data_IF_205788921805
#
_entry.id   IF_205788921805
#
_cell.length_a   1.000
_cell.length_b   1.000
_cell.length_c   1.000
_cell.angle_alpha   90.00
_cell.angle_beta   90.00
_cell.angle_gamma   90.00
#
_symmetry.space_group_name_H-M   'P 1'
#
loop_
_entity.id
_entity.type
_entity.pdbx_description
1 polymer ?
#
# COMPACT_ATOMS: atom_id res chain seq x y z
N UNK A 1 11.79 97.68 9.11
CA UNK A 1 10.33 97.44 9.56
C UNK A 1 9.75 96.41 10.23
N UNK A 2 10.04 95.73 11.12
CA UNK A 2 9.39 95.72 12.47
C UNK A 2 8.38 94.95 12.66
N UNK A 3 9.05 94.18 13.36
CA UNK A 3 8.53 93.71 14.94
C UNK A 3 6.84 92.56 14.69
N UNK A 4 6.63 91.52 15.79
CA UNK A 4 6.98 91.26 16.96
C UNK A 4 7.45 89.39 17.07
N UNK A 5 7.72 89.02 17.58
CA UNK A 5 7.70 88.76 19.47
C UNK A 5 6.64 88.46 19.71
N UNK A 6 6.66 86.62 19.71
CA UNK A 6 6.16 86.75 21.26
C UNK A 6 6.03 84.87 21.43
N UNK A 7 6.84 84.37 22.22
CA UNK A 7 6.15 83.07 22.54
C UNK A 7 5.18 82.71 23.56
N UNK A 8 4.22 82.07 23.68
CA UNK A 8 3.53 81.36 25.22
C UNK A 8 3.24 79.89 24.95
N UNK A 9 4.57 79.28 25.70
CA UNK A 9 4.86 78.54 27.15
C UNK A 9 3.73 78.28 26.95
N UNK A 10 2.67 76.84 27.67
CA UNK A 10 3.40 75.71 28.14
C UNK A 10 2.33 74.82 28.09
N UNK A 11 2.07 73.25 27.98
CA UNK A 11 2.30 71.85 29.06
C UNK A 11 2.06 70.56 28.22
N UNK A 12 3.43 70.16 28.01
CA UNK A 12 3.49 68.78 28.77
C UNK A 12 2.58 67.69 28.92
N UNK A 13 2.50 66.14 28.33
CA UNK A 13 2.43 65.29 28.96
C UNK A 13 2.37 63.96 27.70
N UNK A 14 3.00 63.82 27.67
CA UNK A 14 3.60 62.19 27.38
C UNK A 14 2.59 61.15 26.62
N UNK A 15 3.08 60.11 26.22
CA UNK A 15 5.00 60.04 26.21
C UNK A 15 4.26 58.98 25.02
N UNK A 16 5.66 58.61 24.17
CA UNK A 16 6.66 57.11 23.76
C UNK A 16 5.64 56.38 22.64
N UNK A 17 6.63 55.85 21.79
CA UNK A 17 7.85 55.78 21.84
C UNK A 17 7.87 55.61 20.29
N UNK A 18 9.15 55.89 19.60
CA UNK A 18 9.75 55.39 18.38
C UNK A 18 9.62 54.59 17.32
N UNK A 19 10.63 55.41 15.99
CA UNK A 19 10.53 54.24 15.28
C UNK A 19 9.93 53.59 13.43
N UNK A 20 10.48 53.81 12.48
CA UNK A 20 11.73 53.74 11.99
C UNK A 20 11.86 53.62 10.46
N UNK A 21 12.94 54.58 9.88
CA UNK A 21 13.72 54.95 8.99
C UNK A 21 12.81 53.83 8.00
N UNK A 22 11.91 54.26 6.83
CA UNK A 22 11.59 53.61 5.57
C UNK A 22 13.36 53.51 4.91
N UNK A 23 13.64 52.01 4.37
CA UNK A 23 14.10 52.03 3.58
C UNK A 23 13.30 51.78 1.77
N UNK A 24 13.69 52.03 1.06
CA UNK A 24 13.58 51.32 -0.27
C UNK A 24 14.43 49.85 -0.76
N UNK A 25 13.71 48.87 -0.69
CA UNK A 25 14.30 47.83 -1.07
C UNK A 25 14.55 47.79 -2.79
N UNK A 26 15.33 47.16 -3.09
CA UNK A 26 15.62 46.79 -4.55
C UNK A 26 14.99 45.94 -5.25
N UNK A 27 14.55 45.95 -6.47
CA UNK A 27 13.66 45.05 -7.23
C UNK A 27 14.33 43.51 -7.64
N UNK A 28 14.60 43.07 -6.56
CA UNK A 28 14.76 41.64 -7.26
C UNK A 28 14.08 40.63 -6.40
N UNK A 29 13.00 39.99 -6.91
CA UNK A 29 12.40 38.75 -6.84
C UNK A 29 10.87 38.71 -7.75
N UNK A 30 11.54 39.07 -8.84
CA UNK A 30 10.03 38.48 -10.02
C UNK A 30 10.07 36.66 -9.75
N UNK A 31 8.96 37.00 -8.68
CA UNK A 31 8.67 35.46 -8.76
C UNK A 31 7.80 35.06 -10.31
N UNK A 32 8.63 33.46 -10.72
CA UNK A 32 8.01 33.56 -12.27
C UNK A 32 6.57 33.28 -11.94
N UNK A 33 5.97 33.71 -11.63
CA UNK A 33 4.49 33.48 -11.89
C UNK A 33 3.71 32.64 -13.13
N UNK A 34 3.73 31.14 -12.53
CA UNK A 34 3.86 30.27 -13.43
C UNK A 34 1.84 30.27 -13.47
N UNK A 35 1.84 30.63 -14.68
CA UNK A 35 0.44 31.27 -14.48
C UNK A 35 -0.38 30.29 -15.41
N UNK A 36 -0.81 29.20 -14.50
CA UNK A 36 -1.75 28.31 -14.27
C UNK A 36 -2.87 28.08 -15.51
N UNK A 37 -3.16 28.08 -16.83
CA UNK A 37 -4.31 27.77 -17.73
C UNK A 37 -5.53 27.61 -16.93
N UNK A 38 -6.45 28.37 -17.14
CA UNK A 38 -7.71 27.74 -16.47
C UNK A 38 -8.51 27.20 -16.73
N UNK A 39 -8.30 26.41 -18.02
CA UNK A 39 -8.94 24.76 -18.32
C UNK A 39 -8.04 23.91 -17.76
N UNK A 40 -6.98 23.76 -17.22
CA UNK A 40 -6.05 22.78 -16.47
C UNK A 40 -6.71 23.55 -15.13
N UNK A 41 -7.33 24.04 -14.13
CA UNK A 41 -7.98 23.72 -12.83
C UNK A 41 -9.52 23.64 -12.90
N UNK A 42 -9.51 22.62 -11.53
CA UNK A 42 -10.70 22.60 -11.39
C UNK A 42 -12.00 23.33 -10.60
N UNK A 43 -12.94 23.27 -11.25
CA UNK A 43 -14.29 24.43 -11.02
C UNK A 43 -14.53 24.48 -9.74
N UNK A 44 -14.60 23.34 -9.17
CA UNK A 44 -14.64 23.18 -7.40
C UNK A 44 -13.23 23.74 -6.59
N UNK A 45 -11.73 23.14 -7.00
CA UNK A 45 -11.59 23.25 -5.78
C UNK A 45 -10.32 24.67 -6.27
N UNK A 46 -10.83 24.93 -7.53
CA UNK A 46 -9.75 26.05 -8.25
C UNK A 46 -8.55 25.58 -8.23
N UNK A 47 -7.89 24.38 -8.00
CA UNK A 47 -6.25 23.98 -7.98
C UNK A 47 -6.52 23.25 -9.32
N UNK A 48 -5.23 22.73 -10.13
CA UNK A 48 -4.84 21.65 -10.58
C UNK A 48 -5.24 20.52 -10.59
N UNK A 49 -6.38 20.42 -11.74
CA UNK A 49 -6.68 18.77 -11.84
C UNK A 49 -5.54 18.13 -12.04
N UNK A 50 -6.05 17.33 -10.78
CA UNK A 50 -4.77 16.03 -10.78
C UNK A 50 -5.54 14.68 -11.34
N UNK A 51 -6.65 14.36 -11.63
CA UNK A 51 -7.29 13.52 -12.53
C UNK A 51 -8.57 13.69 -13.01
N UNK A 52 -8.62 14.37 -14.14
CA UNK A 52 -10.05 15.17 -14.55
C UNK A 52 -10.42 14.11 -14.92
N UNK A 53 -12.16 14.26 -14.58
CA UNK A 53 -13.17 13.49 -15.02
C UNK A 53 -14.46 14.60 -15.12
N UNK A 54 -15.16 14.17 -16.64
CA UNK A 54 -16.23 15.00 -17.10
C UNK A 54 -17.42 13.98 -16.61
N UNK A 55 -18.03 15.24 -16.26
CA UNK A 55 -19.64 14.57 -16.10
C UNK A 55 -20.34 14.31 -17.65
N UNK A 56 -21.23 14.41 -17.82
CA UNK A 56 -22.84 13.83 -18.41
C UNK A 56 -22.67 15.98 -19.18
N UNK A 57 -22.73 16.49 -18.03
CA UNK A 57 -22.84 17.91 -19.02
C UNK A 57 -22.09 18.57 -19.67
N UNK A 58 -20.42 17.53 -19.46
CA UNK A 58 -19.17 17.81 -20.31
C UNK A 58 -18.36 18.47 -19.55
N UNK A 59 -18.46 19.10 -18.35
CA UNK A 59 -17.93 19.68 -17.50
C UNK A 59 -16.94 19.22 -16.97
N UNK A 60 -15.60 19.25 -16.64
CA UNK A 60 -14.60 18.49 -16.35
C UNK A 60 -13.99 19.07 -14.38
N UNK A 61 -13.68 18.12 -14.22
CA UNK A 61 -13.17 18.49 -12.63
C UNK A 61 -12.21 17.36 -11.91
N UNK A 62 -11.74 18.14 -11.39
CA UNK A 62 -10.98 17.27 -10.39
C UNK A 62 -11.82 15.81 -9.88
N UNK A 63 -11.34 14.53 -10.05
CA UNK A 63 -12.41 13.57 -9.22
C UNK A 63 -12.70 13.76 -7.74
N UNK A 64 -11.60 13.83 -7.08
CA UNK A 64 -11.66 14.05 -5.65
C UNK A 64 -12.79 15.10 -5.33
N UNK A 65 -12.64 16.19 -6.03
CA UNK A 65 -13.69 17.35 -5.80
C UNK A 65 -14.98 17.26 -6.20
N UNK A 66 -15.31 16.31 -7.16
CA UNK A 66 -16.46 15.99 -7.65
C UNK A 66 -17.07 15.10 -7.01
N UNK A 67 -16.11 13.54 -6.70
CA UNK A 67 -16.92 12.89 -5.64
C UNK A 67 -17.28 13.19 -4.53
N UNK A 68 -16.86 14.20 -3.81
CA UNK A 68 -17.26 14.72 -2.36
C UNK A 68 -18.06 15.31 -2.61
N UNK A 69 -18.45 16.12 -3.66
CA UNK A 69 -19.82 16.72 -4.05
C UNK A 69 -20.98 15.88 -4.34
N UNK A 70 -20.84 14.77 -5.00
CA UNK A 70 -21.80 13.74 -5.10
C UNK A 70 -22.15 12.77 -3.81
N UNK A 71 -21.30 12.68 -3.02
CA UNK A 71 -21.53 11.97 -2.00
C UNK A 71 -22.12 12.98 -0.92
N UNK A 72 -22.47 14.10 -0.95
CA UNK A 72 -22.71 15.18 0.12
C UNK A 72 -24.71 15.08 -0.40
N UNK A 73 -24.60 14.07 -0.72
CA UNK A 73 -26.22 14.08 -1.91
C UNK A 73 -26.64 15.08 -3.14
N UNK A 74 -25.31 15.96 -3.50
CA UNK A 74 -25.84 17.24 -4.10
C UNK A 74 -26.11 16.21 -5.67
N UNK A 75 -27.19 16.19 -6.50
CA UNK A 75 -27.70 15.98 -7.59
C UNK A 75 -27.81 16.86 -8.51
N UNK A 76 -26.72 18.06 -8.67
CA UNK A 76 -26.95 19.16 -9.51
C UNK A 76 -25.17 19.23 -10.23
N UNK A 77 -25.09 19.54 -11.19
CA UNK A 77 -23.71 20.07 -11.57
C UNK A 77 -22.91 21.55 -11.35
N UNK A 78 -22.00 21.20 -10.70
CA UNK A 78 -21.36 22.25 -9.68
C UNK A 78 -21.48 23.91 -10.32
N UNK A 79 -21.03 23.43 -11.85
CA UNK A 79 -20.57 25.01 -13.07
C UNK A 79 -21.93 24.79 -13.16
N UNK A 80 -22.75 24.38 -13.91
CA UNK A 80 -24.01 24.93 -14.43
C UNK A 80 -25.20 25.06 -13.81
N UNK A 81 -25.09 24.73 -12.92
CA UNK A 81 -26.14 24.69 -11.91
C UNK A 81 -27.39 23.56 -12.14
N UNK A 82 -27.20 22.76 -13.43
CA UNK A 82 -28.53 21.99 -14.14
C UNK A 82 -28.23 20.66 -13.19
N UNK A 83 -29.64 19.87 -13.18
CA UNK A 83 -29.87 18.86 -12.87
C UNK A 83 -29.00 17.63 -13.48
N UNK A 84 -28.47 16.86 -13.02
CA UNK A 84 -27.41 15.43 -13.44
C UNK A 84 -28.39 14.55 -13.87
N UNK A 85 -28.61 13.97 -14.86
CA UNK A 85 -29.42 13.03 -15.84
C UNK A 85 -28.91 11.34 -15.38
N UNK A 86 -27.45 11.43 -14.72
CA UNK A 86 -26.48 10.85 -14.63
C UNK A 86 -25.13 11.34 -13.44
N UNK A 87 -25.05 10.63 -12.19
CA UNK A 87 -23.76 11.03 -12.05
C UNK A 87 -22.48 10.04 -12.57
N UNK A 88 -22.79 9.77 -13.35
CA UNK A 88 -21.20 8.51 -13.84
C UNK A 88 -20.15 9.63 -14.27
N UNK A 89 -18.88 9.38 -13.91
CA UNK A 89 -17.85 10.37 -14.21
C UNK A 89 -17.01 9.86 -15.12
N UNK A 90 -16.88 10.22 -16.22
CA UNK A 90 -15.91 9.88 -17.33
C UNK A 90 -15.02 10.27 -17.47
N UNK A 91 -13.52 9.75 -17.37
CA UNK A 91 -12.12 10.45 -17.30
C UNK A 91 -12.36 10.72 -18.38
N UNK A 92 -11.32 11.99 -18.02
CA UNK A 92 -11.09 12.96 -19.07
C UNK A 92 -9.27 12.42 -19.87
N UNK A 93 -8.85 11.42 -20.59
CA UNK A 93 -7.53 11.15 -20.37
C UNK A 93 -6.73 11.94 -21.47
N UNK A 94 -7.48 12.60 -22.47
CA UNK A 94 -6.82 13.97 -22.72
C UNK A 94 -6.12 15.04 -22.34
N UNK A 95 -7.26 15.90 -21.22
CA UNK A 95 -6.81 16.88 -20.28
C UNK A 95 -5.35 16.61 -19.20
N UNK A 96 -5.99 15.05 -18.98
CA UNK A 96 -4.65 14.89 -18.13
C UNK A 96 -3.58 14.70 -18.83
N UNK A 97 -3.33 14.29 -20.06
CA UNK A 97 -2.36 14.05 -20.71
C UNK A 97 -1.38 15.70 -21.11
N UNK A 98 -2.62 16.88 -21.63
CA UNK A 98 -2.19 17.63 -21.35
C UNK A 98 -1.53 18.69 -19.98
N UNK A 99 -2.18 18.36 -19.17
CA UNK A 99 -1.85 18.52 -18.02
C UNK A 99 -0.53 18.40 -17.62
N UNK A 100 -0.01 17.03 -17.54
CA UNK A 100 0.96 16.47 -17.44
C UNK A 100 2.40 17.02 -18.28
N UNK A 101 1.89 17.42 -19.24
CA UNK A 101 3.16 17.60 -20.55
C UNK A 101 3.31 19.49 -19.93
N UNK A 102 1.94 20.26 -19.57
CA UNK A 102 2.28 21.56 -19.50
C UNK A 102 3.02 21.12 -17.87
N UNK A 103 2.98 20.54 -16.59
CA UNK A 103 3.49 20.59 -15.85
C UNK A 103 5.15 20.50 -15.86
N UNK A 104 5.44 19.25 -16.54
CA UNK A 104 6.98 19.02 -16.75
C UNK A 104 7.57 20.49 -17.50
N UNK A 105 6.83 20.77 -18.45
CA UNK A 105 7.21 22.35 -19.21
C UNK A 105 7.64 23.30 -18.15
N UNK A 106 6.67 23.44 -17.20
CA UNK A 106 6.76 24.76 -16.38
C UNK A 106 7.34 24.54 -15.03
N UNK A 107 8.54 24.11 -14.80
CA UNK A 107 9.41 23.64 -14.02
C UNK A 107 10.83 24.42 -14.35
N UNK A 108 10.99 25.73 -13.41
CA UNK A 108 12.29 26.44 -13.99
C UNK A 108 13.19 25.14 -14.26
N UNK A 109 13.72 25.10 -15.10
CA UNK A 109 15.36 23.89 -15.02
C UNK A 109 16.67 24.61 -14.32
N UNK A 110 16.81 24.56 -13.08
CA UNK A 110 17.85 24.37 -12.19
C UNK A 110 18.77 23.19 -12.51
N UNK A 111 19.83 23.75 -13.45
CA UNK A 111 21.20 23.02 -13.52
C UNK A 111 21.31 22.16 -12.46
N UNK A 112 21.45 21.06 -12.22
CA UNK A 112 21.85 20.66 -11.13
C UNK A 112 21.60 18.58 -10.90
N UNK A 113 22.55 18.22 -11.65
CA UNK A 113 22.38 16.96 -10.81
C UNK A 113 21.42 15.65 -11.61
N UNK A 114 21.07 14.72 -12.53
CA UNK A 114 20.54 13.92 -13.24
C UNK A 114 19.57 13.03 -12.44
N UNK A 115 18.36 13.52 -11.74
CA UNK A 115 17.74 12.94 -10.87
C UNK A 115 16.55 12.77 -12.28
N UNK A 116 16.32 12.24 -13.35
CA UNK A 116 15.26 11.82 -14.39
C UNK A 116 14.01 11.46 -13.44
N UNK A 117 12.97 11.91 -12.84
CA UNK A 117 11.71 11.39 -12.48
C UNK A 117 11.24 10.85 -13.36
N UNK A 118 11.61 9.38 -13.71
CA UNK A 118 11.22 8.28 -14.53
C UNK A 118 10.19 8.14 -14.50
N UNK A 119 8.57 8.74 -15.38
CA UNK A 119 7.53 8.10 -15.30
C UNK A 119 7.53 7.16 -14.56
N UNK A 120 6.51 6.04 -14.11
CA UNK A 120 6.13 5.13 -13.41
C UNK A 120 6.20 4.34 -14.25
N UNK A 121 6.12 3.87 -15.44
CA UNK A 121 5.90 2.86 -16.50
C UNK A 121 7.57 3.00 -16.97
N UNK A 122 8.27 3.34 -17.32
CA UNK A 122 9.96 4.30 -16.80
C UNK A 122 10.54 3.26 -15.88
N UNK A 123 10.23 3.10 -14.37
CA UNK A 123 10.78 2.83 -13.84
C UNK A 123 10.40 0.77 -13.81
N UNK A 124 9.20 0.36 -14.08
CA UNK A 124 8.68 -0.62 -14.73
C UNK A 124 9.93 -1.27 -15.62
N UNK A 125 10.29 -0.72 -16.51
CA UNK A 125 11.21 -0.94 -17.35
C UNK A 125 12.40 -0.89 -17.04
N UNK A 126 13.16 0.06 -15.99
CA UNK A 126 14.21 -0.56 -15.56
C UNK A 126 14.20 -1.60 -14.93
N UNK A 127 13.54 -1.51 -13.94
CA UNK A 127 13.08 -2.81 -13.15
C UNK A 127 13.34 -4.42 -13.80
N UNK A 128 12.53 -4.73 -15.21
CA UNK A 128 12.58 -5.19 -15.86
C UNK A 128 13.73 -5.66 -16.71
N UNK A 129 15.36 -4.62 -16.42
CA UNK A 129 15.94 -5.04 -17.18
C UNK A 129 17.14 -5.87 -15.92
N UNK A 130 18.00 -6.49 -16.61
CA UNK A 130 18.47 -7.78 -16.16
C UNK A 130 19.72 -7.29 -15.69
N UNK A 131 20.60 -6.02 -16.19
CA UNK A 131 21.62 -5.75 -16.17
C UNK A 131 21.96 -4.47 -15.41
N UNK A 132 20.67 -4.13 -14.74
CA UNK A 132 20.73 -2.63 -13.68
C UNK A 132 20.62 -3.02 -12.36
N UNK A 133 21.05 -2.46 -11.38
CA UNK A 133 20.19 -2.67 -9.80
C UNK A 133 18.72 -2.15 -10.17
N UNK A 134 17.62 -2.69 -9.73
CA UNK A 134 16.34 -2.54 -9.95
C UNK A 134 16.04 -1.66 -8.53
N UNK A 135 16.88 -1.53 -7.68
CA UNK A 135 17.11 -0.75 -6.05
C UNK A 135 16.15 0.19 -6.35
N UNK A 136 17.11 0.99 -6.85
CA UNK A 136 16.53 2.29 -6.63
C UNK A 136 14.98 2.70 -7.76
N UNK A 137 14.91 2.43 -8.89
CA UNK A 137 13.72 2.04 -9.27
C UNK A 137 12.60 1.71 -8.49
N UNK A 138 12.74 0.54 -7.45
CA UNK A 138 11.72 -0.04 -6.59
C UNK A 138 11.27 0.22 -5.65
N UNK A 139 12.22 1.47 -4.86
CA UNK A 139 11.92 2.50 -3.87
C UNK A 139 11.35 3.70 -4.71
N UNK A 140 11.33 4.44 -5.74
CA UNK A 140 10.97 5.10 -6.26
C UNK A 140 9.24 4.34 -6.89
N UNK A 141 8.99 3.08 -7.42
CA UNK A 141 7.50 2.42 -7.50
C UNK A 141 7.23 2.22 -6.47
N UNK A 142 7.49 2.21 -4.79
CA UNK A 142 6.97 1.67 -3.30
C UNK A 142 6.23 3.11 -3.54
N UNK A 143 7.33 3.97 -3.26
CA UNK A 143 6.67 5.77 -2.93
C UNK A 143 5.18 6.04 -3.68
N UNK A 144 5.54 5.72 -5.21
CA UNK A 144 4.07 6.40 -5.90
C UNK A 144 3.06 5.39 -5.50
N UNK A 145 3.41 4.01 -4.82
CA UNK A 145 2.20 3.34 -4.60
C UNK A 145 1.57 3.60 -3.44
N UNK A 146 2.65 4.09 -2.32
CA UNK A 146 1.86 4.45 -1.30
C UNK A 146 1.53 5.84 -1.07
N UNK A 147 1.60 6.26 -2.05
CA UNK A 147 1.30 7.85 -2.24
C UNK A 147 0.18 8.40 -2.09
N UNK A 148 -0.91 8.87 -1.85
CA UNK A 148 -2.44 9.13 -1.04
C UNK A 148 -2.88 10.53 -2.21
N UNK A 149 -1.74 11.30 -2.50
CA UNK A 149 -2.24 12.02 -4.10
C UNK A 149 -1.98 11.41 -5.14
N UNK A 150 -2.43 10.15 -5.59
CA UNK A 150 -1.91 9.41 -6.70
C UNK A 150 -3.36 8.44 -6.83
N UNK A 151 -3.99 8.63 -7.81
CA UNK A 151 -5.47 7.89 -8.07
C UNK A 151 -5.59 6.72 -8.07
N UNK A 152 -6.13 5.81 -7.50
CA UNK A 152 -6.05 4.29 -7.58
C UNK A 152 -6.13 3.89 -8.95
N UNK A 153 -7.46 4.50 -9.77
CA UNK A 153 -6.95 3.93 -11.29
C UNK A 153 -5.57 4.42 -12.33
N UNK A 154 -4.76 5.04 -11.51
CA UNK A 154 -3.57 5.11 -11.85
C UNK A 154 -2.27 4.08 -11.88
N UNK A 155 -2.49 3.74 -10.17
CA UNK A 155 -2.34 2.86 -9.41
C UNK A 155 -2.36 1.41 -10.50
N UNK A 156 -3.86 1.03 -10.64
CA UNK A 156 -4.70 0.23 -11.51
C UNK A 156 -4.12 0.34 -12.46
N UNK A 157 -3.56 1.06 -13.37
CA UNK A 157 -3.63 0.96 -14.52
C UNK A 157 -1.98 0.58 -14.78
N UNK A 158 -1.21 1.22 -14.04
CA UNK A 158 0.34 0.60 -14.31
C UNK A 158 0.64 -1.02 -13.68
N UNK A 159 -0.27 -1.21 -12.93
CA UNK A 159 -0.34 -2.85 -12.53
C UNK A 159 -0.95 -3.98 -13.62
N UNK A 160 -1.89 -3.06 -14.22
CA UNK A 160 -2.91 -3.72 -14.71
C UNK A 160 -2.44 -3.78 -16.61
N UNK A 161 -1.91 -2.96 -17.04
CA UNK A 161 -1.92 -2.86 -18.55
C UNK A 161 -0.05 -3.08 -18.48
N UNK A 162 1.31 -3.46 -17.51
CA UNK A 162 2.30 -3.36 -17.75
C UNK A 162 2.97 -4.31 -17.70
N UNK A 163 2.52 -5.52 -16.95
CA UNK A 163 3.47 -6.64 -16.49
C UNK A 163 4.47 -6.09 -15.16
N UNK A 164 4.19 -4.81 -14.38
CA UNK A 164 4.72 -4.54 -13.38
C UNK A 164 5.30 -5.26 -12.18
N UNK A 165 3.64 -6.34 -11.47
CA UNK A 165 3.78 -7.39 -10.97
C UNK A 165 4.83 -8.15 -11.20
N UNK A 166 4.84 -8.55 -12.50
CA UNK A 166 5.57 -9.74 -13.07
C UNK A 166 7.43 -9.32 -13.04
N UNK A 167 7.45 -8.08 -13.67
CA UNK A 167 8.81 -7.76 -13.63
C UNK A 167 9.04 -7.33 -12.15
N UNK A 168 8.79 -6.72 -11.33
CA UNK A 168 8.92 -6.91 -9.90
C UNK A 168 9.07 -7.92 -9.18
N UNK A 169 8.28 -9.17 -9.37
CA UNK A 169 8.77 -10.74 -9.02
C UNK A 169 9.64 -11.63 -9.70
N UNK A 170 9.78 -11.32 -11.12
CA UNK A 170 11.08 -11.74 -11.47
C UNK A 170 12.53 -11.24 -10.91
N UNK A 171 12.27 -9.85 -9.97
CA UNK A 171 13.94 -9.22 -8.97
C UNK A 171 13.95 -10.24 -7.94
N UNK A 172 12.84 -11.04 -7.52
CA UNK A 172 13.21 -12.16 -5.96
C UNK A 172 13.71 -13.28 -6.71
N UNK A 173 13.82 -13.58 -7.87
CA UNK A 173 13.83 -15.17 -8.67
C UNK A 173 15.17 -14.81 -9.09
N UNK A 174 15.90 -14.13 -9.26
CA UNK A 174 17.30 -13.52 -9.41
C UNK A 174 18.24 -14.45 -8.66
N UNK A 175 19.27 -15.35 -9.46
CA UNK A 175 19.75 -16.15 -8.76
C UNK A 175 21.47 -15.59 -9.15
N UNK A 176 22.39 -16.34 -8.36
CA UNK A 176 24.45 -15.93 -8.81
C UNK A 176 24.69 -14.50 -8.99
N UNK A 177 25.30 -14.34 -10.11
CA UNK A 177 25.86 -12.88 -10.23
C UNK A 177 24.87 -11.79 -10.03
N UNK A 178 23.43 -11.90 -10.78
CA UNK A 178 22.47 -11.60 -10.71
C UNK A 178 21.38 -11.29 -9.21
N UNK A 179 21.98 -12.21 -8.54
CA UNK A 179 21.30 -11.54 -7.24
C UNK A 179 21.08 -10.44 -6.66
N UNK A 180 19.66 -10.11 -6.23
CA UNK A 180 19.71 -8.65 -5.49
C UNK A 180 20.11 -8.61 -4.02
N UNK A 181 21.10 -8.04 -3.71
CA UNK A 181 20.63 -8.09 -2.12
C UNK A 181 19.23 -7.60 -1.06
N UNK A 182 19.65 -8.15 -0.09
CA UNK A 182 18.46 -7.59 0.85
C UNK A 182 17.59 -6.50 0.47
N UNK A 183 18.11 -5.54 0.30
CA UNK A 183 17.51 -4.18 0.26
C UNK A 183 17.03 -4.14 -1.36
N UNK A 184 17.20 -4.55 -1.59
CA UNK A 184 16.07 -4.34 -3.32
C UNK A 184 15.55 -5.57 -3.33
N UNK A 185 15.71 -7.10 -2.11
CA UNK A 185 14.75 -7.69 -2.17
C UNK A 185 13.41 -7.27 -1.39
N UNK A 186 13.69 -6.22 -0.20
CA UNK A 186 12.74 -5.27 0.72
C UNK A 186 12.18 -4.48 -0.38
N UNK A 187 12.90 -3.84 -1.25
CA UNK A 187 11.99 -2.70 -2.22
C UNK A 187 10.92 -3.59 -3.06
N UNK A 188 11.63 -4.55 -3.72
CA UNK A 188 10.71 -5.55 -4.58
C UNK A 188 9.77 -5.93 -3.54
N UNK A 189 9.94 -6.83 -2.52
CA UNK A 189 8.02 -6.70 -1.59
C UNK A 189 7.45 -5.76 -1.49
N UNK A 190 7.98 -4.75 -0.74
CA UNK A 190 7.02 -3.46 -0.68
C UNK A 190 6.77 -3.12 -2.17
N UNK A 191 6.92 -3.05 -3.04
CA UNK A 191 6.36 -2.99 -4.22
C UNK A 191 4.52 -4.30 -4.13
N UNK A 192 5.28 -5.15 -4.13
CA UNK A 192 4.35 -6.27 -4.30
C UNK A 192 3.22 -6.17 -3.26
N UNK A 193 3.49 -6.03 -1.65
CA UNK A 193 2.67 -5.89 -0.58
C UNK A 193 1.83 -4.85 -1.18
N UNK A 194 2.20 -3.84 -1.23
CA UNK A 194 1.38 -2.59 -1.66
C UNK A 194 0.12 -3.05 -2.71
N UNK A 195 0.58 -3.39 -4.17
CA UNK A 195 -0.17 -3.95 -4.83
C UNK A 195 -1.24 -5.06 -4.70
N UNK A 196 -0.95 -5.97 -3.97
CA UNK A 196 -1.88 -6.85 -2.74
C UNK A 196 -2.49 -6.25 -1.89
N UNK A 197 -2.51 -5.15 -1.20
CA UNK A 197 -3.06 -4.69 -0.31
C UNK A 197 -4.04 -3.44 -0.33
N UNK A 198 -3.62 -2.68 -1.92
CA UNK A 198 -4.82 -1.78 -2.08
C UNK A 198 -6.13 -2.31 -2.57
N UNK A 199 -6.82 -1.33 -1.73
CA UNK A 199 -8.56 -1.38 -1.79
C UNK A 199 -9.01 -0.97 -3.36
N UNK A 200 -10.07 -1.60 -3.93
CA UNK A 200 -10.13 -1.54 -4.89
C UNK A 200 -9.25 -2.06 -6.30
N UNK A 201 -8.45 -2.92 -6.70
CA UNK A 201 -7.94 -3.20 -7.29
C UNK A 201 -8.32 -4.65 -7.10
N UNK A 202 -8.82 -4.61 -8.67
CA UNK A 202 -9.31 -5.92 -8.99
C UNK A 202 -8.70 -6.99 -8.46
N UNK A 203 -9.69 -8.54 -8.77
CA UNK A 203 -8.99 -9.49 -7.81
C UNK A 203 -7.37 -10.27 -9.28
N UNK A 204 -8.14 -9.90 -10.27
CA UNK A 204 -6.62 -9.80 -11.78
C UNK A 204 -5.27 -9.75 -11.02
N UNK A 205 -5.15 -8.46 -10.78
CA UNK A 205 -3.90 -7.85 -10.01
C UNK A 205 -3.11 -8.52 -9.01
N UNK A 206 -3.97 -8.87 -8.40
CA UNK A 206 -3.89 -9.82 -6.83
C UNK A 206 -3.20 -10.94 -7.24
N UNK A 207 -3.96 -11.76 -8.68
CA UNK A 207 -3.65 -13.27 -9.14
C UNK A 207 -2.57 -13.33 -9.90
N UNK A 208 -2.24 -11.73 -10.41
CA UNK A 208 -0.95 -11.61 -11.79
C UNK A 208 0.75 -11.73 -10.10
N UNK A 209 0.24 -11.09 -9.30
CA UNK A 209 1.54 -11.03 -8.22
C UNK A 209 1.77 -12.62 -7.53
N UNK A 210 0.60 -13.34 -7.22
CA UNK A 210 0.52 -14.38 -7.04
C UNK A 210 0.91 -15.43 -8.07
N UNK A 211 0.99 -15.37 -9.30
CA UNK A 211 1.40 -16.11 -10.55
C UNK A 211 2.79 -15.69 -10.58
N UNK A 212 3.35 -14.57 -10.33
CA UNK A 212 4.82 -14.20 -11.27
C UNK A 212 5.75 -14.90 -9.47
N UNK A 213 5.33 -14.57 -8.27
CA UNK A 213 5.67 -15.17 -7.47
C UNK A 213 5.76 -17.11 -7.70
N UNK A 214 4.47 -17.32 -7.85
CA UNK A 214 4.60 -18.82 -8.03
C UNK A 214 5.45 -19.22 -9.76
N UNK A 215 5.90 -18.66 -10.65
CA UNK A 215 6.67 -19.14 -11.65
C UNK A 215 8.15 -19.61 -11.44
N UNK A 216 8.88 -19.12 -10.09
CA UNK A 216 9.46 -19.90 -9.19
C UNK A 216 10.09 -19.89 -7.77
N UNK A 217 8.71 -20.79 -7.40
CA UNK A 217 8.47 -20.19 -6.10
C UNK A 217 9.51 -20.61 -4.81
N UNK A 218 10.37 -21.61 -5.55
CA UNK A 218 11.56 -21.90 -4.47
C UNK A 218 12.10 -20.51 -4.22
N UNK A 219 12.54 -19.68 -5.51
CA UNK A 219 13.25 -18.43 -5.47
C UNK A 219 13.26 -17.81 -5.13
N UNK A 220 11.92 -17.08 -5.17
CA UNK A 220 10.64 -16.26 -4.13
C UNK A 220 10.66 -16.26 -2.92
N UNK A 221 10.41 -17.75 -2.45
CA UNK A 221 10.20 -18.15 -1.13
C UNK A 221 11.63 -17.46 -0.57
N UNK A 222 12.94 -18.31 -1.06
CA UNK A 222 14.40 -18.16 -0.42
C UNK A 222 14.53 -16.37 -0.48
N UNK A 223 14.32 -15.57 -1.04
CA UNK A 223 14.27 -13.97 -1.19
C UNK A 223 13.38 -13.57 -0.20
N UNK A 224 11.53 -13.79 -0.04
CA UNK A 224 11.58 -13.37 0.92
C UNK A 224 11.78 -13.92 2.72
N UNK A 225 12.22 -15.08 2.33
CA UNK A 225 12.83 -15.41 3.85
C UNK A 225 13.91 -14.33 4.31
N UNK A 226 15.09 -14.31 3.40
CA UNK A 226 16.23 -13.54 3.62
C UNK A 226 15.51 -12.12 3.86
N UNK A 227 14.41 -11.62 3.25
CA UNK A 227 13.89 -10.35 3.44
C UNK A 227 13.37 -10.33 5.25
N UNK A 228 12.51 -11.40 5.57
CA UNK A 228 11.97 -11.23 7.19
C UNK A 228 13.59 -11.31 7.69
N UNK A 229 14.23 -12.50 7.53
CA UNK A 229 15.68 -12.61 8.65
C UNK A 229 16.59 -11.42 8.64
N UNK A 230 16.15 -10.44 7.59
CA UNK A 230 17.90 -9.94 7.08
C UNK A 230 16.92 -8.31 6.98
N UNK A 231 16.14 -7.92 7.31
CA UNK A 231 15.35 -6.86 7.07
C UNK A 231 15.81 -6.14 8.18
N UNK A 232 16.48 -4.62 7.80
CA UNK A 232 16.32 -3.56 8.91
C UNK A 232 14.80 -3.22 9.73
N UNK A 233 13.57 -3.14 8.79
CA UNK A 233 12.33 -2.24 9.05
C UNK A 233 11.37 -3.90 9.47
N UNK A 234 10.80 -3.62 10.41
CA UNK A 234 9.62 -3.88 10.93
C UNK A 234 8.06 -4.00 9.37
N UNK A 235 8.15 -2.97 9.10
CA UNK A 235 7.50 -2.72 8.22
C UNK A 235 7.61 -3.70 6.90
N UNK A 236 9.26 -3.81 6.52
CA UNK A 236 9.48 -4.62 5.68
C UNK A 236 9.41 -6.29 5.59
N UNK A 237 9.32 -6.88 6.60
CA UNK A 237 8.87 -7.99 7.40
C UNK A 237 7.56 -8.57 6.75
N UNK A 238 6.86 -7.14 7.60
CA UNK A 238 5.15 -7.57 7.30
C UNK A 238 4.94 -7.56 6.33
N UNK A 239 5.10 -6.84 5.08
CA UNK A 239 5.35 -7.03 3.98
C UNK A 239 5.64 -8.10 3.31
N UNK A 240 7.06 -8.77 3.69
CA UNK A 240 7.39 -9.81 3.16
C UNK A 240 6.31 -10.81 3.84
N UNK A 241 5.72 -10.86 4.91
CA UNK A 241 5.14 -11.97 5.18
C UNK A 241 3.80 -11.94 4.66
N UNK A 242 3.19 -11.18 4.44
CA UNK A 242 1.81 -10.38 3.40
C UNK A 242 2.04 -11.01 2.21
N UNK A 243 2.97 -10.80 1.45
CA UNK A 243 3.63 -11.90 -0.13
C UNK A 243 3.66 -13.45 0.57
N UNK A 244 4.13 -13.75 1.52
CA UNK A 244 4.05 -15.31 1.96
C UNK A 244 2.54 -15.67 1.95
N UNK A 245 1.69 -14.76 2.71
CA UNK A 245 0.20 -15.02 2.35
C UNK A 245 0.14 -14.81 1.30
N UNK A 246 0.49 -14.73 -0.33
CA UNK A 246 0.29 -15.33 -1.13
C UNK A 246 0.21 -17.03 -1.22
N UNK A 247 -0.91 -17.57 -1.18
CA UNK A 247 -0.24 -19.07 -0.34
C UNK A 247 0.36 -20.34 -1.14
N UNK A 248 0.06 -19.89 -3.06
CA UNK A 248 0.65 -21.16 -3.30
C UNK A 248 2.41 -20.79 -2.98
N UNK A 249 2.64 -19.81 -3.18
CA UNK A 249 4.27 -19.52 -2.88
C UNK A 249 4.98 -20.24 -1.55
N UNK A 250 4.06 -20.01 -0.67
CA UNK A 250 4.35 -20.69 0.21
C UNK A 250 4.41 -22.18 0.36
N UNK A 251 3.29 -22.83 -0.06
CA UNK A 251 3.23 -23.96 -0.20
C UNK A 251 4.24 -24.29 -1.12
N UNK A 252 5.06 -23.57 -2.14
CA UNK A 252 6.52 -24.33 -2.71
C UNK A 252 7.80 -24.16 -1.69
N UNK A 253 7.69 -23.10 -0.78
CA UNK A 253 8.55 -22.73 0.20
C UNK A 253 8.76 -23.57 1.23
N UNK A 254 7.68 -24.19 1.57
CA UNK A 254 7.38 -25.05 2.48
C UNK A 254 8.05 -26.26 2.28
N UNK A 255 8.07 -26.72 0.78
CA UNK A 255 9.16 -27.87 -0.24
C UNK A 255 10.91 -27.64 0.31
N UNK A 256 11.34 -26.12 1.02
CA UNK A 256 12.62 -26.04 0.57
C UNK A 256 13.06 -25.89 1.75
N UNK A 257 14.32 -26.17 2.25
CA UNK A 257 14.73 -26.02 4.00
C UNK A 257 14.82 -24.73 4.22
N UNK A 258 15.29 -23.93 3.59
CA UNK A 258 15.84 -22.38 3.36
C UNK A 258 14.37 -21.17 3.98
N UNK A 259 13.38 -21.97 3.21
CA UNK A 259 12.13 -21.43 3.44
C UNK A 259 11.47 -21.74 4.42
N UNK A 260 11.92 -22.67 4.62
CA UNK A 260 11.12 -23.48 5.70
C UNK A 260 11.39 -22.63 7.45
N UNK A 261 12.95 -22.65 7.38
CA UNK A 261 13.83 -22.29 8.30
C UNK A 261 13.42 -20.96 8.65
N UNK A 262 13.33 -20.39 7.70
CA UNK A 262 12.56 -18.41 8.04
C UNK A 262 11.13 -18.79 8.65
N UNK A 263 10.30 -19.26 7.93
CA UNK A 263 8.49 -19.55 8.66
C UNK A 263 9.02 -19.84 9.88
N UNK A 264 9.74 -20.94 10.29
CA UNK A 264 10.12 -21.32 11.99
C UNK A 264 10.41 -20.73 12.60
N UNK A 265 12.07 -19.66 12.30
CA UNK A 265 12.25 -18.29 13.07
C UNK A 265 11.57 -17.52 13.53
N UNK A 266 10.57 -17.45 12.73
CA UNK A 266 9.24 -16.23 12.81
C UNK A 266 8.08 -16.80 12.91
N UNK A 267 7.93 -17.84 13.70
CA UNK A 267 7.11 -18.20 13.76
C UNK A 267 6.08 -18.08 14.63
N UNK A 268 6.28 -17.16 15.71
CA UNK A 268 4.84 -16.19 16.34
C UNK A 268 4.28 -15.24 15.51
N UNK A 269 5.05 -15.10 14.10
CA UNK A 269 4.18 -14.15 13.85
C UNK A 269 3.41 -14.61 12.18
N UNK A 270 4.39 -15.23 12.12
CA UNK A 270 4.21 -15.79 10.67
C UNK A 270 3.09 -16.51 10.64
N UNK A 271 2.91 -17.91 11.81
CA UNK A 271 2.18 -19.06 11.38
C UNK A 271 0.64 -18.29 11.77
N UNK A 272 0.39 -17.55 12.91
CA UNK A 272 -0.90 -16.58 13.45
C UNK A 272 -1.32 -16.11 11.90
N UNK A 273 -0.92 -15.62 11.23
CA UNK A 273 -0.92 -14.66 10.26
C UNK A 273 -1.52 -16.41 8.80
N UNK A 274 -1.44 -16.94 9.05
CA UNK A 274 -1.72 -17.65 7.75
C UNK A 274 -2.72 -18.40 8.12
N UNK A 275 -2.98 -18.81 9.72
CA UNK A 275 -4.44 -19.10 10.36
C UNK A 275 -5.07 -18.22 10.01
N UNK A 276 -4.46 -16.95 10.50
CA UNK A 276 -5.59 -15.49 9.81
C UNK A 276 -6.45 -15.18 8.82
N UNK A 277 -5.59 -15.93 7.92
CA UNK A 277 -6.44 -15.87 5.89
C UNK A 277 -6.76 -17.24 5.48
N UNK A 278 -6.96 -17.80 6.58
CA UNK A 278 -7.78 -19.35 6.34
C UNK A 278 -9.34 -19.19 5.44
N UNK A 279 -9.97 -17.64 6.33
CA UNK A 279 -11.55 -17.64 5.71
C UNK A 279 -11.46 -16.24 5.13
N UNK A 280 -10.45 -15.80 5.08
CA UNK A 280 -10.58 -14.36 4.22
C UNK A 280 -9.83 -14.42 2.44
N UNK A 281 -9.44 -15.79 2.56
CA UNK A 281 -8.82 -15.65 0.74
C UNK A 281 -9.56 -16.60 -0.01
N UNK A 282 -10.55 -16.59 0.26
CA UNK A 282 -11.30 -18.10 -0.72
C UNK A 282 -11.34 -19.04 -0.43
N UNK A 283 -11.82 -20.24 -0.75
CA UNK A 283 -11.34 -21.71 -1.33
C UNK A 283 -10.12 -22.41 -1.26
N UNK A 284 -9.32 -21.90 -2.53
CA UNK A 284 -7.92 -21.97 -3.05
C UNK A 284 -7.21 -21.64 -2.09
N UNK A 285 -7.21 -20.44 -1.11
CA UNK A 285 -6.60 -19.80 -0.14
C UNK A 285 -6.43 -20.48 1.06
N UNK A 286 -7.54 -21.12 1.13
CA UNK A 286 -8.21 -21.83 2.40
C UNK A 286 -6.60 -23.16 2.29
N UNK A 287 -7.37 -23.81 1.36
CA UNK A 287 -6.53 -25.07 1.26
C UNK A 287 -5.11 -25.00 1.03
N UNK A 288 -4.56 -23.81 0.43
CA UNK A 288 -3.10 -23.82 0.41
C UNK A 288 -2.51 -23.15 2.06
N UNK A 289 -3.07 -22.35 2.89
CA UNK A 289 -2.64 -22.27 4.30
C UNK A 289 -2.68 -23.60 4.76
N UNK A 290 -3.45 -24.52 4.65
CA UNK A 290 -3.79 -25.52 5.34
C UNK A 290 -2.88 -26.36 4.67
N UNK A 291 -1.96 -26.68 3.90
CA UNK A 291 -1.10 -26.88 3.13
C UNK A 291 0.18 -26.54 3.96
N UNK A 292 0.21 -25.54 4.16
CA UNK A 292 1.70 -24.53 4.54
C UNK A 292 1.67 -25.13 6.33
N UNK A 293 0.68 -25.02 6.87
CA UNK A 293 0.24 -25.36 8.39
C UNK A 293 1.09 -26.80 8.74
N UNK A 294 0.12 -27.82 7.13
CA UNK A 294 0.10 -28.93 7.71
C UNK A 294 1.90 -29.11 7.34
N UNK A 295 2.69 -28.68 6.44
CA UNK A 295 4.02 -29.13 6.16
C UNK A 295 4.83 -28.64 7.61
N UNK A 296 4.45 -27.78 8.04
CA UNK A 296 5.64 -27.09 9.32
C UNK A 296 5.51 -27.60 10.62
N UNK A 297 3.80 -27.47 10.34
CA UNK A 297 3.80 -28.82 11.74
C UNK A 297 3.47 -30.06 12.02
N UNK A 298 2.68 -30.56 10.95
CA UNK A 298 3.01 -31.99 11.05
C UNK A 298 4.02 -32.83 10.30
N UNK A 299 4.08 -32.82 9.02
CA UNK A 299 5.23 -32.93 8.01
C UNK A 299 6.65 -32.94 8.73
N UNK A 300 7.21 -32.12 8.67
CA UNK A 300 8.13 -31.23 9.06
C UNK A 300 8.61 -31.14 10.87
N UNK A 301 7.19 -31.00 11.39
CA UNK A 301 7.16 -31.79 12.69
C UNK A 301 8.09 -30.32 13.26
N UNK A 302 7.99 -28.82 12.86
CA UNK A 302 8.72 -28.13 13.79
C UNK A 302 7.77 -27.48 14.74
N UNK A 303 8.53 -27.22 16.14
CA UNK A 303 8.02 -27.41 17.43
C UNK A 303 7.06 -26.03 17.76
N UNK A 304 8.01 -25.33 17.43
CA UNK A 304 7.41 -23.64 17.45
C UNK A 304 6.36 -22.91 16.20
N UNK A 305 6.45 -23.86 14.92
CA UNK A 305 4.86 -23.50 14.03
C UNK A 305 3.65 -24.55 14.40
N UNK A 306 4.28 -25.38 15.40
CA UNK A 306 3.13 -25.92 15.98
C UNK A 306 2.52 -25.52 17.17
N UNK A 307 3.57 -24.89 18.06
CA UNK A 307 2.79 -24.06 19.23
C UNK A 307 2.12 -23.27 18.53
N UNK A 308 2.80 -22.59 17.85
CA UNK A 308 2.04 -20.80 17.33
C UNK A 308 0.91 -21.07 17.06
N UNK A 309 0.68 -22.28 15.88
CA UNK A 309 -0.84 -22.60 15.27
C UNK A 309 -1.78 -22.88 16.14
N UNK A 310 -0.89 -23.68 17.16
CA UNK A 310 -1.93 -24.09 18.14
C UNK A 310 -2.70 -22.95 19.43
N UNK A 311 -2.20 -21.97 19.83
CA UNK A 311 -2.17 -21.01 20.07
C UNK A 311 -2.56 -19.33 19.13
N UNK A 312 -2.74 -20.07 18.27
CA UNK A 312 -4.17 -19.00 17.15
C UNK A 312 -5.36 -18.94 17.11
N UNK A 313 -5.59 -17.73 17.17
CA UNK A 313 -6.82 -17.86 18.14
C UNK A 313 -8.05 -18.15 16.55
N UNK A 314 -9.11 -18.86 17.15
CA UNK A 314 -9.53 -19.45 15.95
C UNK A 314 -9.24 -20.60 14.87
N UNK A 315 -8.45 -20.55 14.73
CA UNK A 315 -7.20 -21.99 13.82
C UNK A 315 -8.35 -23.40 14.37
N UNK A 316 -8.69 -24.04 15.02
CA UNK A 316 -9.48 -24.75 15.52
C UNK A 316 -10.98 -24.73 14.43
N UNK A 317 -11.32 -23.79 14.61
CA UNK A 317 -12.69 -23.16 13.99
C UNK A 317 -12.44 -23.25 13.24
N UNK A 318 -11.65 -22.73 12.06
CA UNK A 318 -11.55 -22.79 10.57
C UNK A 318 -11.11 -23.80 9.81
N UNK A 319 -10.34 -24.34 10.62
CA UNK A 319 -9.75 -26.19 10.28
C UNK A 319 -11.92 -26.98 10.11
N UNK A 320 -12.20 -26.42 10.79
CA UNK A 320 -13.69 -27.22 10.83
C UNK A 320 -14.39 -26.64 9.70
N UNK A 321 -14.37 -25.19 9.14
CA UNK A 321 -15.17 -24.80 8.48
C UNK A 321 -14.84 -25.26 7.66
N UNK A 322 -13.32 -25.81 7.08
CA UNK A 322 -12.78 -25.69 5.92
C UNK A 322 -13.54 -27.21 5.14
N UNK A 323 -13.56 -27.93 6.43
CA UNK A 323 -13.89 -29.45 5.98
C UNK A 323 -15.59 -29.51 5.82
N UNK A 324 -16.27 -28.53 5.93
CA UNK A 324 -17.91 -28.25 6.53
C UNK A 324 -17.80 -27.95 4.83
N UNK A 325 -16.92 -26.81 3.78
CA UNK A 325 -17.41 -25.86 2.68
C UNK A 325 -16.76 -26.78 1.54
N UNK A 326 -16.47 -28.06 1.81
CA UNK A 326 -16.21 -28.85 0.39
C UNK A 326 -14.99 -28.33 -0.35
N UNK A 327 -13.78 -28.92 0.59
CA UNK A 327 -12.17 -28.93 0.54
C UNK A 327 -11.73 -29.85 -0.84
N UNK A 328 -10.78 -29.74 -1.64
CA UNK A 328 -10.21 -31.19 -2.03
C UNK A 328 -10.25 -31.78 -0.76
N UNK A 329 -9.70 -33.28 -1.44
CA UNK A 329 -9.48 -34.38 -1.20
C UNK A 329 -8.04 -34.67 -0.19
N UNK A 330 -7.55 -33.70 -0.49
CA UNK A 330 -6.19 -33.33 -0.46
C UNK A 330 -5.57 -32.89 1.08
N UNK A 331 -6.57 -31.43 0.80
CA UNK A 331 -6.81 -30.66 2.06
C UNK A 331 -7.34 -30.68 2.89
N UNK A 332 -8.46 -31.63 2.58
CA UNK A 332 -9.44 -32.35 3.47
C UNK A 332 -8.45 -33.44 4.54
N UNK A 333 -7.49 -34.16 4.11
CA UNK A 333 -6.29 -35.06 4.77
C UNK A 333 -5.47 -34.08 5.63
N UNK A 334 -4.86 -32.82 4.71
CA UNK A 334 -3.88 -32.44 5.52
C UNK A 334 -4.80 -31.43 7.18
N UNK A 335 -5.98 -30.92 6.75
CA UNK A 335 -6.74 -30.24 7.49
C UNK A 335 -7.16 -31.42 8.72
N UNK A 336 -7.60 -32.35 8.34
CA UNK A 336 -7.79 -33.49 9.42
C UNK A 336 -6.62 -34.32 10.64
N UNK A 337 -5.12 -34.55 9.72
CA UNK A 337 -3.78 -34.26 10.53
C UNK A 337 -3.55 -33.10 11.19
N UNK A 338 -4.11 -32.27 11.23
CA UNK A 338 -3.66 -30.83 11.36
C UNK A 338 -4.73 -30.89 12.59
N UNK A 339 -5.60 -31.27 13.12
CA UNK A 339 -6.63 -31.34 14.23
C UNK A 339 -5.86 -31.88 15.28
N UNK A 340 -5.04 -32.86 15.00
CA UNK A 340 -4.16 -33.86 15.80
C UNK A 340 -3.53 -32.70 16.77
N UNK A 341 -2.91 -31.87 16.35
CA UNK A 341 -1.87 -30.89 16.58
C UNK A 341 -2.90 -30.08 17.84
N UNK A 342 -4.28 -29.67 17.16
CA UNK A 342 -4.69 -28.81 18.08
C UNK A 342 -5.88 -29.40 19.34
N UNK A 343 -5.72 -30.61 19.22
CA UNK A 343 -6.67 -31.47 20.11
C UNK A 343 -5.26 -32.46 21.21
N UNK A 344 -4.00 -32.10 20.86
CA UNK A 344 -3.07 -32.28 22.04
C UNK A 344 -3.23 -31.10 22.80
N UNK A 345 -2.98 -29.65 21.87
CA UNK A 345 -3.08 -28.50 23.11
C UNK A 345 -4.03 -27.69 23.40
N UNK A 346 -5.35 -28.60 22.93
CA UNK A 346 -6.37 -28.13 24.05
C UNK A 346 -6.14 -28.83 25.31
N UNK A 347 -5.62 -29.86 25.75
CA UNK A 347 -5.55 -29.94 26.94
C UNK A 347 -5.14 -28.41 27.94
N UNK A 348 -4.13 -27.58 27.51
CA UNK A 348 -4.02 -26.37 27.59
C UNK A 348 -4.80 -25.25 27.95
N UNK A 349 -5.73 -25.03 26.97
CA UNK A 349 -6.61 -24.11 26.72
C UNK A 349 -7.75 -24.00 27.05
N UNK A 350 -8.57 -24.94 27.44
CA UNK A 350 -9.81 -25.36 28.33
C UNK A 350 -9.40 -24.33 30.05
N UNK A 351 -9.50 -23.11 29.68
CA UNK A 351 -9.72 -22.24 30.86
C UNK A 351 -10.84 -22.75 31.33
N UNK A 352 -10.29 -23.66 33.13
CA UNK A 352 -11.61 -23.84 33.64
C UNK A 352 -13.08 -22.90 33.72
N UNK A 353 -13.85 -23.90 33.15
CA UNK A 353 -15.41 -23.25 33.84
C UNK A 353 -15.54 -23.18 34.55
N UNK A 354 -14.80 -21.77 35.66
CA UNK A 354 -15.59 -21.83 37.21
C UNK A 354 -17.17 -22.04 37.56
N UNK A 355 -17.77 -22.73 37.27
CA UNK A 355 -19.19 -22.94 37.55
C UNK A 355 -19.31 -22.53 38.86
N UNK A 356 -19.69 -20.83 38.84
CA UNK A 356 -20.34 -20.42 40.11
C UNK A 356 -21.83 -20.83 40.20
N UNK A 357 -21.75 -22.06 41.21
CA UNK A 357 -23.34 -22.82 40.85
C UNK A 357 -24.07 -21.77 42.00
N UNK A 358 -24.58 -20.82 41.36
CA UNK A 358 -25.60 -20.12 43.01
C UNK A 358 -26.63 -20.64 43.23
N UNK A 359 -26.41 -21.43 44.24
CA UNK A 359 -27.83 -21.94 45.12
C UNK A 359 -28.55 -21.18 45.26
N UNK A 360 -29.71 -21.51 44.46
CA UNK A 360 -30.82 -20.74 44.44
C UNK A 360 -32.06 -21.59 45.44
N UNK A 361 -31.86 -20.79 46.76
CA UNK A 361 -32.84 -21.89 48.05
C UNK A 361 -34.44 -21.49 47.03
N UNK A 362 -35.40 -22.13 47.58
CA UNK A 362 -36.86 -22.01 47.01
C UNK A 362 -37.24 -21.04 48.23
N UNK A 363 -38.37 -20.23 48.07
CA UNK A 363 -39.20 -19.01 48.99
C UNK A 363 -39.30 -20.31 50.28
#
# INVERSE_FOLDING_TARGET
>A
MGRKESSTTTTTTAAAAAATRSMRLPPQHQALEVKIPSFFRCPISLDVMRSPVSLCTGVTYDRASIQRWLDSGNTTCPATMLPLPSTDLVPNLTLRSLISHWSSSSSPATSGDASVTSSPAGLVRQVASPDADPSAALRQLAAYLSDDDVDEFEKNALVGAGGAAEAVASVLRRKGEREVGVEGCEAAVRVLAAVVAMDGVEDANKRRVAAGLAADAAASAASLARVMRGASGLEARVDAARLVEALRVLESAVGCAEGRAALCEDAEEAVPAVVGRMMKSGRDGAEAAVAVLWAVCHKYRDRRAADAAAASEGGLTRLLLLLQSGCSPAARQMALELLKIYKVNAKSCLAGYDSKTTHIMPF
#
